data_IF_754488434294
#
_entry.id   IF_754488434294
#
_cell.length_a   1.000
_cell.length_b   1.000
_cell.length_c   1.000
_cell.angle_alpha   90.00
_cell.angle_beta   90.00
_cell.angle_gamma   90.00
#
_symmetry.space_group_name_H-M   'P 1'
#
loop_
_entity.id
_entity.type
_entity.pdbx_description
1 polymer ?
#
# COMPACT_ATOMS: atom_id res chain seq x y z
N UNK A 1 20.92 -7.45 -48.02
CA UNK A 1 21.55 -6.89 -46.92
C UNK A 1 20.37 -7.15 -45.87
N UNK A 2 19.60 -7.51 -45.53
CA UNK A 2 18.71 -8.05 -45.22
C UNK A 2 18.56 -9.45 -44.71
N UNK A 3 19.16 -10.37 -45.52
CA UNK A 3 19.53 -11.64 -45.17
C UNK A 3 20.40 -12.22 -44.65
N UNK A 4 21.31 -11.54 -44.25
CA UNK A 4 22.45 -11.39 -43.40
C UNK A 4 21.86 -11.35 -41.99
N UNK A 5 20.64 -10.65 -41.53
CA UNK A 5 20.27 -10.02 -40.29
C UNK A 5 19.44 -11.88 -39.81
N UNK A 6 18.89 -12.40 -41.30
CA UNK A 6 17.73 -13.60 -40.46
C UNK A 6 18.80 -14.68 -40.70
N UNK A 7 20.16 -15.00 -41.57
CA UNK A 7 21.18 -15.69 -40.91
C UNK A 7 21.66 -15.80 -39.34
N UNK A 8 22.07 -14.43 -39.00
CA UNK A 8 22.71 -14.56 -37.57
C UNK A 8 21.81 -14.67 -36.81
N UNK A 9 20.42 -14.65 -36.72
CA UNK A 9 19.36 -15.47 -35.81
C UNK A 9 19.01 -16.79 -35.93
N UNK A 10 20.25 -17.91 -36.85
CA UNK A 10 19.96 -19.06 -36.48
C UNK A 10 20.82 -19.43 -36.54
N UNK A 11 22.19 -18.83 -35.90
CA UNK A 11 23.08 -19.71 -35.69
C UNK A 11 23.17 -20.52 -33.93
N UNK A 12 23.07 -21.74 -34.22
CA UNK A 12 23.27 -22.29 -32.79
C UNK A 12 24.25 -22.08 -31.79
N UNK A 13 24.93 -21.33 -31.59
CA UNK A 13 26.07 -20.82 -31.02
C UNK A 13 24.95 -19.46 -30.53
N UNK A 14 24.88 -19.21 -31.15
CA UNK A 14 23.83 -17.81 -30.41
C UNK A 14 22.53 -17.98 -29.39
N UNK A 15 21.81 -19.10 -29.82
CA UNK A 15 21.14 -19.57 -29.14
C UNK A 15 21.87 -20.08 -27.72
N UNK A 16 23.02 -20.55 -27.11
CA UNK A 16 23.89 -20.94 -26.50
C UNK A 16 23.91 -19.11 -25.46
N UNK A 17 23.87 -18.41 -26.08
CA UNK A 17 24.28 -17.36 -25.46
C UNK A 17 22.91 -16.60 -24.79
N UNK A 18 22.10 -16.41 -25.34
CA UNK A 18 20.64 -15.86 -25.23
C UNK A 18 20.47 -17.15 -24.43
N UNK A 19 20.46 -18.46 -24.26
CA UNK A 19 20.27 -19.26 -23.19
C UNK A 19 20.93 -19.12 -21.92
N UNK A 20 22.13 -18.84 -22.16
CA UNK A 20 23.01 -18.62 -20.77
C UNK A 20 22.73 -17.33 -19.72
N UNK A 21 21.83 -15.69 -20.64
CA UNK A 21 21.32 -15.30 -20.13
C UNK A 21 20.26 -15.32 -19.60
N UNK A 22 19.09 -16.23 -20.01
CA UNK A 22 17.63 -16.16 -19.49
C UNK A 22 18.09 -17.37 -18.46
N UNK A 23 18.72 -18.27 -18.40
CA UNK A 23 19.51 -18.60 -17.38
C UNK A 23 19.62 -18.05 -16.28
N UNK A 24 20.42 -17.20 -15.93
CA UNK A 24 21.12 -16.22 -15.80
C UNK A 24 20.11 -15.17 -14.64
N UNK A 25 19.31 -14.98 -15.63
CA UNK A 25 17.70 -14.10 -15.20
C UNK A 25 16.50 -15.13 -14.21
N UNK A 26 16.62 -16.30 -14.75
CA UNK A 26 15.82 -17.52 -13.99
C UNK A 26 16.72 -18.03 -12.42
N UNK A 27 18.24 -17.46 -12.71
CA UNK A 27 18.63 -18.00 -11.19
C UNK A 27 18.89 -17.02 -10.57
N UNK A 28 18.88 -15.39 -10.66
CA UNK A 28 19.15 -14.39 -9.76
C UNK A 28 17.98 -13.73 -9.87
N UNK A 29 17.01 -13.68 -11.32
CA UNK A 29 15.86 -12.66 -11.10
C UNK A 29 14.48 -12.97 -10.49
N UNK A 30 14.55 -14.54 -10.06
CA UNK A 30 13.33 -14.54 -8.94
C UNK A 30 13.17 -13.88 -7.96
N UNK A 31 14.66 -13.63 -7.49
CA UNK A 31 14.39 -12.98 -6.15
C UNK A 31 14.40 -11.09 -6.15
N UNK A 32 15.01 -10.86 -6.99
CA UNK A 32 14.67 -9.68 -7.67
C UNK A 32 12.94 -9.26 -7.76
N UNK A 33 12.68 -9.62 -8.08
CA UNK A 33 10.78 -9.39 -8.19
C UNK A 33 10.20 -9.23 -6.69
N UNK A 34 10.59 -9.25 -5.91
CA UNK A 34 10.58 -9.69 -4.52
C UNK A 34 11.02 -8.22 -4.01
N UNK A 35 12.23 -8.21 -3.98
CA UNK A 35 13.01 -6.91 -3.78
C UNK A 35 12.34 -5.19 -3.33
N UNK A 36 11.15 -5.24 -4.09
CA UNK A 36 10.07 -4.02 -4.40
C UNK A 36 9.26 -3.96 -2.92
N UNK A 37 9.35 -5.13 -2.18
CA UNK A 37 8.55 -5.23 -1.25
C UNK A 37 9.41 -4.93 0.05
N UNK A 38 9.97 -4.11 0.70
CA UNK A 38 10.74 -3.66 1.88
C UNK A 38 9.05 -3.81 2.61
N UNK A 39 8.62 -5.02 3.56
CA UNK A 39 8.19 -4.22 4.63
C UNK A 39 8.56 -3.58 5.78
N UNK A 40 8.82 -2.75 5.31
CA UNK A 40 9.38 -1.68 6.30
C UNK A 40 7.96 -1.48 6.92
N UNK A 41 7.29 -1.84 7.64
CA UNK A 41 6.36 -1.98 8.68
C UNK A 41 6.86 -1.26 9.21
N UNK A 42 5.85 -0.08 9.75
CA UNK A 42 5.97 0.96 10.36
C UNK A 42 5.84 0.86 11.68
N UNK A 43 4.29 -0.23 12.35
CA UNK A 43 4.43 -1.20 13.65
C UNK A 43 3.99 -2.23 13.17
N UNK A 44 3.77 -3.43 13.95
CA UNK A 44 3.58 -4.74 14.31
C UNK A 44 2.34 -4.66 15.71
N UNK A 45 0.81 -4.59 15.72
CA UNK A 45 0.28 -4.71 16.47
C UNK A 45 0.00 -5.85 16.32
N UNK A 46 -0.01 -7.13 17.29
CA UNK A 46 0.04 -8.65 17.38
C UNK A 46 0.21 -9.31 16.21
N UNK A 47 -0.60 -9.63 15.13
CA UNK A 47 -0.58 -10.45 13.76
C UNK A 47 -0.94 -9.20 12.92
N UNK A 48 -1.55 -8.12 13.02
CA UNK A 48 -1.52 -7.23 11.99
C UNK A 48 -0.48 -6.09 11.75
N UNK A 49 0.15 -6.40 10.38
CA UNK A 49 1.07 -5.30 10.48
C UNK A 49 0.93 -3.96 9.67
N UNK A 50 0.96 -2.76 10.42
CA UNK A 50 0.76 -1.09 9.98
C UNK A 50 2.07 -1.36 8.99
N UNK A 51 1.40 -1.47 7.50
CA UNK A 51 2.62 -0.89 6.57
C UNK A 51 2.71 0.51 6.31
N UNK A 52 4.23 1.14 6.11
CA UNK A 52 4.68 2.49 6.19
C UNK A 52 4.04 3.23 4.89
N UNK A 53 3.42 2.56 4.13
CA UNK A 53 2.71 3.17 3.65
C UNK A 53 1.23 3.17 3.74
N UNK A 54 0.99 2.46 4.31
CA UNK A 54 -0.41 3.19 5.21
C UNK A 54 -0.69 4.34 6.27
N UNK A 55 0.69 4.55 6.97
CA UNK A 55 0.94 5.19 7.89
C UNK A 55 1.06 6.45 7.02
N UNK A 56 1.85 6.71 6.08
CA UNK A 56 1.74 8.04 5.24
C UNK A 56 0.26 8.28 4.88
N UNK A 57 -0.25 7.19 4.26
CA UNK A 57 -1.51 7.57 3.61
C UNK A 57 -2.49 8.60 4.36
N UNK A 58 -2.13 7.83 5.83
CA UNK A 58 -3.17 8.17 6.88
C UNK A 58 -2.50 9.47 7.74
N UNK A 59 -1.17 9.86 7.11
CA UNK A 59 -0.75 11.04 7.92
C UNK A 59 -1.47 11.91 6.86
N UNK A 60 -1.38 11.75 5.72
CA UNK A 60 -1.69 12.72 4.37
C UNK A 60 -3.19 13.04 4.79
N UNK A 61 -4.11 12.06 5.05
CA UNK A 61 -5.60 12.13 5.05
C UNK A 61 -6.01 13.11 6.60
N UNK A 62 -4.96 12.58 7.60
CA UNK A 62 -5.17 13.90 8.86
C UNK A 62 -4.74 15.31 8.79
N UNK A 63 -3.54 15.41 7.57
CA UNK A 63 -3.06 16.39 6.95
C UNK A 63 -4.12 17.13 6.33
N UNK A 64 -4.87 16.97 5.50
CA UNK A 64 -5.84 17.02 4.96
C UNK A 64 -7.37 17.55 5.63
N UNK A 65 -7.83 16.73 6.47
CA UNK A 65 -8.30 17.42 7.71
C UNK A 65 -8.54 18.32 8.36
N UNK A 66 -6.91 18.57 9.01
CA UNK A 66 -6.79 19.31 9.78
C UNK A 66 -6.75 20.96 8.87
N UNK A 67 -6.23 20.94 7.64
CA UNK A 67 -6.21 22.43 6.77
C UNK A 67 -7.64 22.55 6.43
N UNK A 68 -8.51 21.49 6.21
CA UNK A 68 -9.80 21.84 5.67
C UNK A 68 -10.76 22.08 6.88
N UNK A 69 -10.85 21.79 8.16
CA UNK A 69 -10.83 22.52 9.51
C UNK A 69 -10.48 23.80 9.93
N UNK A 70 -9.51 23.89 10.22
CA UNK A 70 -8.63 24.89 10.54
C UNK A 70 -8.38 26.13 9.89
N UNK A 71 -8.22 25.77 8.51
CA UNK A 71 -7.73 26.50 7.24
C UNK A 71 -6.76 27.71 7.69
N UNK A 72 -6.22 28.91 7.52
CA UNK A 72 -6.24 30.02 7.45
C UNK A 72 -5.40 30.30 9.15
N UNK A 73 -6.00 29.50 10.05
CA UNK A 73 -5.46 29.92 11.16
C UNK A 73 -4.77 28.65 11.50
N UNK A 74 -4.30 27.58 11.44
CA UNK A 74 -3.60 26.61 11.30
C UNK A 74 -2.06 27.03 11.38
N UNK A 75 -1.08 26.52 12.89
CA UNK A 75 0.02 26.79 12.10
C UNK A 75 1.14 25.79 11.77
N UNK A 76 1.36 26.44 10.23
CA UNK A 76 2.12 25.70 9.47
C UNK A 76 3.03 24.29 9.95
N UNK A 77 3.93 24.45 11.27
CA UNK A 77 4.36 23.81 12.01
C UNK A 77 3.88 22.26 13.01
N UNK A 78 2.12 22.55 12.96
CA UNK A 78 1.31 21.67 13.44
C UNK A 78 1.09 20.88 12.33
N UNK A 79 1.44 20.70 10.79
CA UNK A 79 1.46 19.94 9.60
C UNK A 79 2.68 18.84 9.75
N UNK A 80 4.01 19.37 9.77
CA UNK A 80 4.81 18.60 9.79
C UNK A 80 4.94 17.47 10.90
N UNK A 81 5.18 15.88 9.52
CA UNK A 81 5.09 15.25 9.53
C UNK A 81 5.50 14.29 11.34
N UNK A 82 6.83 15.09 11.53
CA UNK A 82 7.26 14.52 12.54
C UNK A 82 6.11 14.27 13.77
N UNK A 83 5.27 15.33 14.04
CA UNK A 83 4.40 15.65 14.89
C UNK A 83 3.09 14.99 15.19
N UNK A 84 2.97 14.63 13.40
CA UNK A 84 1.50 14.40 13.18
C UNK A 84 1.66 12.82 13.23
N UNK A 85 2.88 12.10 13.19
CA UNK A 85 2.95 10.72 12.56
C UNK A 85 3.28 10.03 13.87
N UNK A 86 3.73 10.11 15.28
CA UNK A 86 3.26 9.54 16.36
C UNK A 86 1.63 9.39 16.87
N UNK A 87 0.83 10.50 16.10
CA UNK A 87 -0.45 10.75 16.70
C UNK A 87 -1.15 9.74 15.83
N UNK A 88 -0.84 9.86 14.33
CA UNK A 88 -1.61 8.96 13.75
C UNK A 88 -1.38 7.45 13.73
N UNK A 89 0.19 7.34 14.47
CA UNK A 89 0.43 5.61 14.57
C UNK A 89 -0.14 5.31 15.71
N UNK A 90 -0.08 6.48 16.93
CA UNK A 90 -1.39 5.40 17.53
C UNK A 90 -2.70 5.16 17.26
N UNK A 91 -2.97 6.20 16.81
CA UNK A 91 -4.65 6.23 16.00
C UNK A 91 -4.87 4.64 15.20
N UNK A 92 -4.26 4.12 14.45
CA UNK A 92 -3.56 3.01 13.30
C UNK A 92 -3.69 2.11 14.64
N UNK A 93 -2.75 1.91 15.47
CA UNK A 93 -2.48 1.50 16.38
C UNK A 93 -4.13 0.74 17.15
N UNK A 94 -4.72 1.86 18.17
CA UNK A 94 -5.79 1.64 18.56
C UNK A 94 -7.14 0.93 18.03
N UNK A 95 -7.30 1.06 16.66
CA UNK A 95 -7.61 0.92 15.67
C UNK A 95 -7.64 -0.72 15.05
N UNK A 96 -6.66 -0.75 15.40
CA UNK A 96 -6.45 -2.54 14.81
C UNK A 96 -6.64 -2.91 16.24
N UNK A 97 -6.47 -2.73 17.53
CA UNK A 97 -6.54 -3.13 18.75
C UNK A 97 -8.57 -3.44 18.95
N UNK A 98 -8.71 -2.86 18.77
CA UNK A 98 -10.47 -2.65 18.29
C UNK A 98 -11.01 -3.54 17.85
N UNK A 99 -9.98 -3.61 16.67
CA UNK A 99 -10.75 -4.81 15.35
C UNK A 99 -10.34 -6.27 15.67
N UNK A 100 -9.55 -5.86 16.47
CA UNK A 100 -8.77 -7.56 17.04
C UNK A 100 -9.69 -8.19 18.50
N UNK A 101 -10.35 -6.73 19.09
CA UNK A 101 -11.29 -7.31 20.26
C UNK A 101 -12.44 -7.70 19.36
N UNK A 102 -13.11 -6.90 18.43
CA UNK A 102 -13.84 -7.13 18.00
C UNK A 102 -14.49 -8.69 17.55
N UNK A 103 -13.44 -9.20 16.71
CA UNK A 103 -13.31 -10.50 16.11
C UNK A 103 -13.27 -11.31 17.17
N UNK A 104 -12.83 -11.27 18.65
CA UNK A 104 -12.08 -11.98 19.53
C UNK A 104 -13.70 -12.08 20.41
N UNK A 105 -14.42 -10.86 20.17
CA UNK A 105 -16.12 -11.21 20.82
C UNK A 105 -17.07 -11.78 19.84
N UNK A 106 -16.34 -11.96 18.31
CA UNK A 106 -17.58 -11.92 17.29
C UNK A 106 -18.42 -11.20 17.50
N UNK A 107 -18.20 -9.70 17.33
CA UNK A 107 -18.81 -8.74 16.65
C UNK A 107 -18.61 -8.24 15.60
N UNK A 108 -19.47 -8.64 14.51
CA UNK A 108 -19.43 -8.62 13.15
C UNK A 108 -20.77 -7.32 12.61
N UNK A 109 -20.33 -6.53 11.73
CA UNK A 109 -21.41 -5.96 11.36
C UNK A 109 -22.31 -6.62 10.34
N UNK A 110 -23.46 -6.69 10.64
CA UNK A 110 -24.84 -6.96 9.71
C UNK A 110 -24.84 -6.57 8.30
N UNK A 111 -24.73 -7.64 7.12
CA UNK A 111 -24.95 -6.87 5.89
C UNK A 111 -25.80 -6.07 5.80
N UNK A 112 -27.00 -6.21 6.32
CA UNK A 112 -28.18 -4.87 6.24
C UNK A 112 -27.76 -3.84 7.24
N UNK A 113 -27.50 -3.82 7.79
CA UNK A 113 -26.63 -2.39 8.47
C UNK A 113 -25.52 -1.53 7.68
N UNK A 114 -24.41 -2.61 6.96
CA UNK A 114 -23.58 -2.31 6.13
C UNK A 114 -24.62 -1.82 4.60
N UNK A 115 -25.13 -2.44 4.58
CA UNK A 115 -26.25 -1.72 3.20
C UNK A 115 -26.94 -0.40 3.13
N UNK A 116 -27.08 -0.57 4.58
CA UNK A 116 -27.98 0.85 5.10
C UNK A 116 -27.19 2.25 5.23
N UNK A 117 -25.84 1.96 5.56
CA UNK A 117 -25.00 2.82 6.04
C UNK A 117 -24.46 3.80 4.54
N UNK A 118 -23.99 2.49 3.77
CA UNK A 118 -24.29 3.17 2.54
C UNK A 118 -24.80 4.10 1.86
N UNK A 119 -25.92 3.10 1.76
CA UNK A 119 -27.09 4.00 1.39
C UNK A 119 -27.70 5.24 1.79
N UNK A 120 -27.39 5.57 2.94
CA UNK A 120 -28.17 7.29 4.07
C UNK A 120 -26.40 7.97 3.90
N UNK A 121 -25.03 7.43 3.01
CA UNK A 121 -23.71 8.11 3.06
C UNK A 121 -24.02 9.03 1.68
N UNK A 122 -23.89 10.37 1.81
CA UNK A 122 -23.69 11.11 0.99
C UNK A 122 -22.98 10.76 -0.11
N UNK A 123 -21.38 10.42 0.64
CA UNK A 123 -20.48 10.08 -0.38
C UNK A 123 -20.46 9.00 -1.12
N UNK A 124 -21.25 8.35 -1.00
CA UNK A 124 -22.03 7.11 -1.90
C UNK A 124 -23.08 7.62 -2.83
N UNK A 125 -23.91 9.04 -2.57
CA UNK A 125 -24.83 9.05 -3.75
C UNK A 125 -24.41 9.28 -5.01
N UNK A 126 -25.18 8.61 -6.31
CA UNK A 126 -24.65 8.99 -7.27
C UNK A 126 -25.38 10.22 -7.21
N UNK A 127 -24.58 11.64 -7.89
CA UNK A 127 -25.19 12.39 -8.52
C UNK A 127 -26.13 12.34 -9.43
N UNK A 128 -27.63 12.31 -9.77
CA UNK A 128 -28.31 11.63 -10.64
C UNK A 128 -28.38 11.85 -11.81
#
# INVERSE_FOLDING_TARGET
MLQSIREGVRSPWVLVVIGLIVLSFVLTGAESLTFGASPSGAATVNSEEISEAQLQFAIEQQRRQLAEVYGDQLDPSLLDDEFLRPSVLNNLIDRALLNDLSTLLGIEASQSAVRRSIVNNAAFALDG
#
